data_IF_684235195902
#
_entry.id   IF_684235195902
#
_cell.length_a   1.000
_cell.length_b   1.000
_cell.length_c   1.000
_cell.angle_alpha   90.00
_cell.angle_beta   90.00
_cell.angle_gamma   90.00
#
_symmetry.space_group_name_H-M   'P 1'
#
loop_
_entity.id
_entity.type
_entity.pdbx_description
1 polymer ?
#
# COMPACT_ATOMS: atom_id res chain seq x y z
N UNK A 1 7.98 -7.72 -17.05
CA UNK A 1 8.27 -7.13 -15.56
C UNK A 1 7.82 -8.70 -14.92
N UNK A 2 8.98 -9.28 -14.66
CA UNK A 2 8.55 -10.43 -13.83
C UNK A 2 8.03 -9.76 -12.43
N UNK A 3 7.13 -9.09 -11.82
CA UNK A 3 6.10 -9.27 -10.64
C UNK A 3 6.24 -10.00 -9.61
N UNK A 4 7.26 -10.64 -9.56
CA UNK A 4 7.31 -12.06 -8.58
C UNK A 4 8.78 -11.70 -7.29
N UNK A 5 8.49 -11.30 -6.15
CA UNK A 5 9.49 -11.64 -5.22
C UNK A 5 8.58 -11.53 -4.18
N UNK A 6 7.77 -12.26 -4.15
CA UNK A 6 6.63 -13.19 -2.79
C UNK A 6 8.16 -13.41 -1.78
N UNK A 7 8.37 -12.77 -0.85
CA UNK A 7 9.51 -12.76 0.34
C UNK A 7 9.18 -11.92 1.40
N UNK A 8 8.35 -12.53 2.63
CA UNK A 8 7.81 -11.51 3.19
C UNK A 8 8.85 -10.61 3.59
N UNK A 9 8.57 -9.08 3.44
CA UNK A 9 9.34 -7.95 3.88
C UNK A 9 8.25 -7.35 4.77
N UNK A 10 9.17 -6.50 5.78
CA UNK A 10 7.90 -5.70 7.14
C UNK A 10 6.86 -5.29 6.56
N UNK A 11 6.71 -4.46 5.95
CA UNK A 11 5.67 -4.07 4.85
C UNK A 11 4.43 -4.89 4.09
N UNK A 12 5.01 -5.83 3.86
CA UNK A 12 3.95 -6.84 3.57
C UNK A 12 2.75 -7.25 4.19
N UNK A 13 1.65 -7.14 4.07
CA UNK A 13 0.21 -7.41 4.74
C UNK A 13 0.11 -8.86 4.94
N UNK A 14 -0.28 -9.25 5.76
CA UNK A 14 -0.84 -10.72 5.43
C UNK A 14 -2.15 -10.93 4.67
N UNK A 15 -2.37 -12.16 4.18
CA UNK A 15 -3.22 -12.75 3.68
C UNK A 15 -4.04 -11.28 2.92
N UNK A 16 -3.09 -10.33 2.42
CA UNK A 16 -3.59 -9.59 1.06
C UNK A 16 -4.07 -10.74 -0.41
N UNK A 17 -5.50 -10.70 -0.88
CA UNK A 17 -5.72 -11.36 -1.90
C UNK A 17 -5.89 -11.27 -3.01
N UNK A 18 -5.64 -12.13 -4.01
CA UNK A 18 -5.29 -11.99 -5.36
C UNK A 18 -5.77 -11.22 -6.11
N UNK A 19 -4.89 -10.46 -7.01
CA UNK A 19 -5.33 -9.27 -7.68
C UNK A 19 -5.52 -7.85 -6.87
N UNK A 20 -5.30 -7.80 -5.50
CA UNK A 20 -5.25 -6.69 -4.55
C UNK A 20 -3.95 -6.06 -3.84
N UNK A 21 -3.36 -5.47 -3.95
CA UNK A 21 -2.06 -4.52 -2.48
C UNK A 21 -2.81 -3.94 -1.63
N UNK A 22 -2.10 -3.45 -0.68
CA UNK A 22 -2.24 -2.41 -0.04
C UNK A 22 -1.28 -0.85 -0.78
N UNK A 23 -1.76 -0.23 -0.56
CA UNK A 23 -0.94 1.48 -0.95
C UNK A 23 0.32 1.10 -0.62
N UNK A 24 0.96 1.40 0.38
CA UNK A 24 2.27 0.34 1.36
C UNK A 24 2.77 -0.47 0.80
N UNK A 25 2.48 -1.33 0.16
CA UNK A 25 2.98 -2.93 -0.08
C UNK A 25 3.12 -2.22 -1.25
N UNK A 26 2.44 -2.07 -2.21
CA UNK A 26 2.32 -1.39 -4.09
C UNK A 26 3.57 -0.28 -3.67
N UNK A 27 3.99 0.56 -3.43
CA UNK A 27 5.09 1.51 -2.76
C UNK A 27 6.59 0.93 -2.75
N UNK A 28 6.59 0.18 -1.73
CA UNK A 28 7.33 -1.06 -1.51
C UNK A 28 7.50 -1.32 -2.35
N UNK A 29 7.08 -2.44 -3.49
CA UNK A 29 7.34 -3.24 -4.45
C UNK A 29 8.17 -2.38 -5.96
N UNK A 30 7.13 -0.86 -6.05
CA UNK A 30 7.38 -0.41 -6.90
C UNK A 30 8.76 0.80 -6.58
N UNK A 31 9.09 1.43 -5.61
CA UNK A 31 10.45 2.11 -5.28
C UNK A 31 11.17 1.77 -3.89
N UNK A 32 12.67 1.33 -5.36
CA UNK A 32 13.95 1.02 -4.23
C UNK A 32 13.83 2.13 -2.92
N UNK A 33 14.11 3.04 -3.15
CA UNK A 33 13.63 4.26 -1.68
C UNK A 33 13.05 4.09 -1.22
N UNK A 34 11.62 3.42 -0.61
CA UNK A 34 11.00 3.57 -0.02
C UNK A 34 10.92 2.76 1.28
N UNK A 35 12.04 2.00 1.31
CA UNK A 35 12.16 1.27 2.70
C UNK A 35 12.99 1.80 3.57
N UNK A 36 14.04 3.05 2.82
CA UNK A 36 15.08 3.67 3.32
C UNK A 36 14.50 4.95 4.52
N UNK A 37 13.16 5.40 3.82
CA UNK A 37 12.21 6.59 4.39
C UNK A 37 11.56 6.24 5.35
N UNK A 38 11.40 5.03 5.58
CA UNK A 38 10.51 4.48 7.29
C UNK A 38 11.87 4.54 8.38
N UNK A 39 12.87 4.28 7.77
CA UNK A 39 13.90 3.76 9.09
C UNK A 39 14.67 5.02 9.36
N UNK A 40 14.44 6.28 9.32
CA UNK A 40 14.73 7.80 10.20
C UNK A 40 13.69 7.88 10.91
N UNK A 41 13.97 7.47 12.22
CA UNK A 41 13.42 7.90 13.45
C UNK A 41 12.47 8.80 13.88
N UNK A 42 11.49 9.06 13.03
CA UNK A 42 10.43 9.69 13.15
C UNK A 42 8.74 9.01 12.58
N UNK A 43 8.92 8.01 12.24
CA UNK A 43 8.48 6.69 12.81
C UNK A 43 6.68 6.83 12.35
N UNK A 44 6.20 7.44 11.25
CA UNK A 44 4.87 6.83 10.45
C UNK A 44 4.88 7.48 9.17
N UNK A 45 5.18 6.62 8.12
CA UNK A 45 4.72 6.94 6.71
C UNK A 45 3.54 6.93 6.19
N UNK A 46 2.40 6.69 7.10
CA UNK A 46 1.23 6.55 7.23
C UNK A 46 0.74 8.28 7.58
N UNK A 47 1.86 9.00 7.56
CA UNK A 47 1.83 10.59 7.78
C UNK A 47 2.17 11.25 6.85
N UNK A 48 2.97 10.32 5.76
CA UNK A 48 3.83 10.96 4.27
C UNK A 48 2.52 11.27 3.70
N UNK A 49 2.55 12.60 3.26
CA UNK A 49 1.77 13.08 2.57
C UNK A 49 1.42 12.56 1.19
N UNK A 50 2.54 11.50 0.46
CA UNK A 50 1.78 11.30 -1.02
C UNK A 50 1.39 9.97 -0.57
N UNK A 51 1.76 9.36 0.11
CA UNK A 51 0.76 8.13 0.42
C UNK A 51 -0.74 8.22 0.54
N UNK A 52 -0.63 9.51 1.61
CA UNK A 52 -2.29 9.90 2.09
C UNK A 52 -2.72 10.70 0.90
N UNK A 53 -2.40 10.66 -0.10
CA UNK A 53 -2.79 11.38 -1.14
C UNK A 53 -3.43 10.56 -2.14
N UNK A 54 -2.48 9.28 -2.08
CA UNK A 54 -2.31 8.07 -3.17
C UNK A 54 -3.68 7.12 -2.24
N UNK A 55 -4.06 7.09 -1.55
CA UNK A 55 -4.88 6.36 -0.60
C UNK A 55 -6.42 6.99 -1.11
N UNK A 56 -6.29 8.21 -0.60
CA UNK A 56 -7.29 9.41 -1.32
C UNK A 56 -7.69 9.10 -2.65
N UNK A 57 -7.15 9.44 -3.48
CA UNK A 57 -7.23 8.83 -4.85
C UNK A 57 -7.97 7.46 -5.10
N UNK A 58 -7.40 6.52 -4.72
CA UNK A 58 -7.75 5.15 -4.43
C UNK A 58 -9.34 4.62 -3.88
N UNK A 59 -9.24 5.31 -3.31
CA UNK A 59 -10.81 5.67 -2.66
C UNK A 59 -11.32 6.43 -3.33
N UNK A 60 -11.52 7.43 -4.22
CA UNK A 60 -12.38 8.01 -4.53
C UNK A 60 -12.74 7.46 -5.92
N UNK A 61 -11.46 7.11 -6.65
CA UNK A 61 -11.80 6.30 -7.52
C UNK A 61 -12.47 5.06 -7.82
N UNK A 62 -12.28 3.44 -6.84
CA UNK A 62 -12.62 2.57 -6.72
C UNK A 62 -14.06 2.55 -5.76
N UNK A 63 -14.58 4.03 -5.35
CA UNK A 63 -15.89 4.67 -5.12
C UNK A 63 -16.66 5.14 -6.45
N UNK A 64 -16.05 5.46 -6.95
CA UNK A 64 -16.82 5.99 -8.27
C UNK A 64 -17.32 4.81 -9.89
N UNK A 65 -16.06 3.51 -9.58
CA UNK A 65 -16.20 2.51 -10.38
C UNK A 65 -16.97 1.77 -10.09
N UNK A 66 -17.44 1.79 -8.72
CA UNK A 66 -18.24 0.28 -8.13
C UNK A 66 -16.79 -0.37 -7.68
N UNK A 67 -15.86 -0.55 -7.50
CA UNK A 67 -14.72 -1.67 -7.17
C UNK A 67 -14.53 -2.12 -5.62
N UNK A 68 -14.65 -2.89 -5.26
CA UNK A 68 -14.25 -3.97 -4.21
C UNK A 68 -13.31 -3.01 -3.56
N UNK A 69 -13.17 -2.62 -2.48
CA UNK A 69 -12.08 -2.39 -1.41
C UNK A 69 -12.01 -3.53 -0.20
N UNK A 70 -10.97 -3.89 -0.16
CA UNK A 70 -10.97 -5.01 1.25
C UNK A 70 -10.13 -4.43 2.23
N UNK A 71 -10.77 -5.02 3.31
CA UNK A 71 -9.35 -5.00 4.61
C UNK A 71 -9.05 -5.72 4.93
N UNK A 72 -7.58 -5.63 5.49
CA UNK A 72 -6.59 -6.83 5.35
C UNK A 72 -6.01 -6.21 6.32
N UNK A 73 -5.07 -7.61 7.23
CA UNK A 73 -4.29 -7.41 8.28
C UNK A 73 -2.91 -5.93 8.21
N UNK A 74 -2.70 -5.43 8.90
CA UNK A 74 -1.40 -4.07 8.61
C UNK A 74 -0.39 -5.43 8.80
N UNK A 75 0.46 -4.35 8.07
CA UNK A 75 1.91 -5.25 8.53
C UNK A 75 2.84 -5.09 9.41
N UNK A 76 3.43 -5.36 10.03
CA UNK A 76 4.10 -5.82 11.56
C UNK A 76 4.91 -4.58 11.70
N UNK A 77 5.34 -3.53 10.49
CA UNK A 77 6.00 -2.54 10.78
C UNK A 77 5.02 -1.16 10.99
N UNK A 78 3.81 -2.03 10.87
CA UNK A 78 2.54 -0.53 10.53
C UNK A 78 1.74 -0.53 12.56
N UNK A 79 1.87 -2.09 12.63
CA UNK A 79 1.32 -2.62 14.21
C UNK A 79 2.29 -1.88 15.60
N UNK A 80 3.36 -1.76 15.31
CA UNK A 80 3.99 -0.73 15.89
C UNK A 80 3.97 0.38 16.57
N UNK A 81 2.89 1.30 15.49
CA UNK A 81 2.39 2.22 15.47
C UNK A 81 0.97 2.38 15.65
N UNK A 82 0.39 1.00 15.70
CA UNK A 82 -1.02 1.16 16.53
C UNK A 82 -1.82 1.16 15.09
N UNK A 83 -1.27 0.91 13.99
CA UNK A 83 -2.29 0.52 12.85
C UNK A 83 -2.59 -0.70 12.77
N UNK A 84 -3.81 -1.21 12.86
CA UNK A 84 -3.92 -2.53 12.67
C UNK A 84 -4.63 -3.30 11.58
N UNK A 85 -5.06 -2.90 10.71
CA UNK A 85 -5.58 -2.96 9.00
C UNK A 85 -5.39 -2.08 7.92
N UNK A 86 -5.21 -2.17 7.01
CA UNK A 86 -4.97 -1.10 5.54
C UNK A 86 -5.93 -1.66 5.14
N UNK A 87 -6.38 -1.13 4.08
CA UNK A 87 -7.34 -1.34 2.66
C UNK A 87 -6.50 -1.76 1.85
N UNK A 88 -7.28 -2.78 0.93
CA UNK A 88 -5.99 -3.79 0.02
C UNK A 88 -7.36 -3.24 -1.27
N UNK A 89 -6.83 -2.34 -2.57
CA UNK A 89 -7.20 -2.02 -3.90
C UNK A 89 -7.01 -2.86 -4.73
N UNK A 90 -7.59 -2.76 -5.51
CA UNK A 90 -7.65 -3.63 -6.74
C UNK A 90 -5.99 -3.10 -7.69
N UNK A 91 -5.06 -4.00 -7.37
CA UNK A 91 -3.67 -3.63 -8.15
C UNK A 91 -3.62 -3.17 -9.37
N UNK A 92 -4.65 -3.06 -10.14
CA UNK A 92 -4.37 -2.55 -11.64
C UNK A 92 -5.01 -0.75 -11.15
N UNK A 93 -5.72 -0.62 -10.09
CA UNK A 93 -6.41 0.79 -9.41
C UNK A 93 -5.07 1.59 -9.19
N UNK A 94 -4.43 0.49 -7.95
CA UNK A 94 -2.60 1.42 -7.83
C UNK A 94 -1.65 1.18 -9.01
N UNK A 95 -1.88 0.70 -10.14
CA UNK A 95 -1.02 0.81 -11.60
C UNK A 95 -1.32 2.16 -12.19
N UNK A 96 -2.61 2.70 -12.20
CA UNK A 96 -2.56 3.31 -12.49
C UNK A 96 -2.65 4.60 -12.64
N UNK A 97 -2.92 5.04 -10.94
CA UNK A 97 -2.33 5.84 -10.32
C UNK A 97 -0.81 6.34 -10.33
N UNK A 98 -0.13 5.37 -10.27
CA UNK A 98 1.00 5.24 -10.56
C UNK A 98 1.62 5.58 -11.77
N UNK A 99 1.29 5.48 -12.59
CA UNK A 99 1.05 5.92 -14.35
C UNK A 99 0.29 7.37 -14.45
N UNK A 100 0.30 7.92 -13.15
CA UNK A 100 0.00 9.68 -13.57
C UNK A 100 -1.18 9.70 -14.48
N UNK A 101 -2.24 8.70 -14.80
CA UNK A 101 -3.26 8.52 -15.68
C UNK A 101 -4.61 9.08 -14.77
#
# INVERSE_FOLDING_TARGET
MELSRSGGYPYSSPNVPKEFNTVVGFFFDCYDWYPAAYDDEEGNAMKDRELIQYEEWCDKYARKLGLEVKEVEAPAALKVHGIMTLKAYPEALLEIRCLGL
#
